data_IF_161799384954
#
_entry.id   IF_161799384954
#
_cell.length_a   1.000
_cell.length_b   1.000
_cell.length_c   1.000
_cell.angle_alpha   90.00
_cell.angle_beta   90.00
_cell.angle_gamma   90.00
#
_symmetry.space_group_name_H-M   'P 1'
#
loop_
_entity.id
_entity.type
_entity.pdbx_description
1 polymer ?
#
# COMPACT_ATOMS: atom_id res chain seq x y z
N UNK A 1 -14.10 -16.45 23.44
CA UNK A 1 -13.82 -14.94 22.65
C UNK A 1 -12.12 -15.23 21.83
N UNK A 2 -12.32 -15.04 20.77
CA UNK A 2 -11.48 -14.90 19.64
C UNK A 2 -10.28 -13.78 20.01
N UNK A 3 -8.96 -13.56 20.60
CA UNK A 3 -8.02 -12.92 20.95
C UNK A 3 -8.43 -11.47 19.59
N UNK A 4 -8.50 -10.04 19.93
CA UNK A 4 -8.36 -9.20 18.87
C UNK A 4 -7.49 -9.64 17.81
N UNK A 5 -7.48 -9.77 16.45
CA UNK A 5 -6.91 -10.11 15.76
C UNK A 5 -5.74 -9.01 15.52
N UNK A 6 -4.38 -9.14 14.54
CA UNK A 6 -3.65 -8.93 14.32
C UNK A 6 -4.33 -7.52 13.10
N UNK A 7 -3.33 -5.95 13.52
CA UNK A 7 -3.36 -4.94 12.76
C UNK A 7 -2.94 -5.66 11.11
N UNK A 8 -3.96 -6.16 10.18
CA UNK A 8 -3.67 -6.63 8.54
C UNK A 8 -2.30 -5.46 7.95
N UNK A 9 -2.90 -4.16 8.14
CA UNK A 9 -2.13 -3.02 8.01
C UNK A 9 -0.63 -2.38 8.45
N UNK A 10 -1.12 -2.70 9.51
CA UNK A 10 0.11 -2.59 10.87
C UNK A 10 1.72 -3.92 9.84
N UNK A 11 1.23 -5.46 9.66
CA UNK A 11 2.11 -5.80 8.89
C UNK A 11 2.10 -6.10 7.68
N UNK A 12 1.30 -5.34 6.89
CA UNK A 12 2.06 -4.87 5.42
C UNK A 12 2.68 -3.76 5.55
N UNK A 13 2.93 -2.87 6.58
CA UNK A 13 3.95 -1.89 6.42
C UNK A 13 5.60 -2.41 6.55
N UNK A 14 5.65 -3.54 7.42
CA UNK A 14 6.81 -4.31 7.73
C UNK A 14 7.22 -5.16 6.51
N UNK A 15 5.85 -5.29 5.43
CA UNK A 15 6.06 -6.38 4.88
C UNK A 15 6.48 -5.90 3.41
N UNK A 16 6.25 -4.37 3.17
CA UNK A 16 5.91 -3.79 1.76
C UNK A 16 7.35 -2.70 2.37
N UNK A 17 7.25 -2.12 3.14
CA UNK A 17 7.88 -0.81 4.06
C UNK A 17 7.58 0.35 3.34
N UNK A 18 7.53 1.47 3.71
CA UNK A 18 6.95 2.51 3.64
C UNK A 18 7.63 2.98 2.77
N UNK A 19 8.62 3.34 2.42
CA UNK A 19 9.35 4.19 1.66
C UNK A 19 9.18 3.70 0.34
N UNK A 20 8.66 2.83 0.01
CA UNK A 20 9.12 1.63 -1.21
C UNK A 20 7.73 1.94 -1.42
N UNK A 21 6.89 1.93 -0.57
CA UNK A 21 4.83 1.75 -0.75
C UNK A 21 5.05 3.72 -1.14
N UNK A 22 5.67 4.29 -0.53
CA UNK A 22 5.36 5.64 -1.09
C UNK A 22 6.08 5.95 -2.83
N UNK A 23 6.76 5.86 -3.14
CA UNK A 23 7.92 5.45 -4.17
C UNK A 23 7.17 4.98 -5.18
N UNK A 24 6.24 3.71 -4.81
CA UNK A 24 5.70 3.34 -5.88
C UNK A 24 3.92 3.94 -6.46
N UNK A 25 3.43 4.43 -4.74
CA UNK A 25 2.30 5.91 -5.38
C UNK A 25 2.46 7.15 -6.19
N UNK A 26 3.90 7.45 -6.13
CA UNK A 26 4.14 8.81 -6.26
C UNK A 26 4.47 9.10 -8.15
N UNK A 27 5.26 7.20 -8.18
CA UNK A 27 5.31 7.29 -9.39
C UNK A 27 4.18 6.98 -10.24
N UNK A 28 3.38 6.39 -9.36
CA UNK A 28 1.75 6.22 -10.27
C UNK A 28 1.36 7.58 -10.71
N UNK A 29 1.05 8.54 -9.57
CA UNK A 29 0.30 9.93 -9.72
C UNK A 29 1.15 10.61 -10.51
N UNK A 30 2.35 10.07 -10.62
CA UNK A 30 3.06 11.34 -11.91
C UNK A 30 2.95 10.51 -13.19
N UNK A 31 2.61 9.43 -13.35
CA UNK A 31 2.22 8.42 -14.46
C UNK A 31 3.39 7.52 -15.37
N UNK A 32 4.46 7.64 -14.26
CA UNK A 32 5.67 6.97 -14.61
C UNK A 32 5.50 5.58 -14.54
N UNK A 33 4.49 4.90 -13.57
CA UNK A 33 4.06 3.79 -13.51
C UNK A 33 2.59 3.39 -13.90
N UNK A 34 2.55 2.86 -14.78
CA UNK A 34 0.26 2.09 -14.42
C UNK A 34 0.06 1.75 -13.45
N UNK A 35 -1.03 2.12 -13.04
CA UNK A 35 -1.43 1.49 -11.85
C UNK A 35 -1.96 -0.14 -11.54
N UNK A 36 -1.92 -0.78 -12.87
CA UNK A 36 -2.21 -2.31 -12.78
C UNK A 36 -0.55 -2.59 -12.52
N UNK A 37 0.35 -2.40 -12.77
CA UNK A 37 2.00 -2.58 -12.28
C UNK A 37 2.06 -2.29 -10.74
N UNK A 38 1.49 -0.93 -10.25
CA UNK A 38 1.81 -0.69 -9.45
C UNK A 38 1.18 -1.36 -7.83
N UNK A 39 0.15 -2.02 -8.14
CA UNK A 39 -0.63 -3.13 -6.88
C UNK A 39 -0.09 -4.70 -7.14
N UNK A 40 0.47 -4.95 -8.29
CA UNK A 40 1.26 -6.27 -9.01
C UNK A 40 2.80 -6.33 -8.18
N UNK A 41 2.95 -5.03 -8.51
CA UNK A 41 4.85 -4.37 -7.83
C UNK A 41 4.93 -4.88 -6.13
N UNK A 42 4.05 -4.59 -6.02
CA UNK A 42 3.25 -4.15 -4.18
C UNK A 42 2.86 -6.09 -3.71
N UNK A 43 2.49 -6.72 -4.63
CA UNK A 43 2.21 -7.88 -3.90
C UNK A 43 0.33 -7.40 -3.51
N UNK A 44 -0.43 -6.39 -3.89
CA UNK A 44 -1.70 -6.31 -3.09
C UNK A 44 -2.84 -6.14 -4.37
N UNK A 45 -3.84 -6.78 -3.80
CA UNK A 45 -4.95 -6.57 -4.61
C UNK A 45 -5.64 -4.84 -5.22
N UNK A 46 -5.82 -4.63 -5.90
CA UNK A 46 -6.15 -3.50 -6.55
C UNK A 46 -6.82 -2.90 -5.32
N UNK A 47 -8.11 -2.96 -4.65
CA UNK A 47 -8.62 -2.43 -3.35
C UNK A 47 -7.90 -2.67 -1.95
N UNK A 48 -6.94 -3.26 -2.19
CA UNK A 48 -5.96 -3.69 -0.70
C UNK A 48 -5.17 -2.20 -0.91
N UNK A 49 -4.07 -2.12 -2.35
CA UNK A 49 -4.10 -0.90 -2.90
C UNK A 49 -4.34 0.60 -2.58
N UNK A 50 -5.81 0.67 -3.20
CA UNK A 50 -6.09 1.90 -2.78
C UNK A 50 -6.19 2.07 -1.65
N UNK A 51 -6.87 1.14 -0.53
CA UNK A 51 -7.13 1.65 0.99
C UNK A 51 -6.13 2.03 1.51
N UNK A 52 -4.76 1.40 0.96
CA UNK A 52 -3.03 1.62 2.02
C UNK A 52 -2.86 3.28 1.68
N UNK A 53 -3.03 3.45 -0.15
CA UNK A 53 -2.54 4.22 -0.85
C UNK A 53 -3.79 5.61 0.90
N UNK A 54 -4.68 5.70 0.17
CA UNK A 54 -5.12 6.43 0.95
C UNK A 54 -5.41 6.36 2.98
N UNK A 55 -4.83 5.30 3.52
CA UNK A 55 -4.55 5.34 4.70
C UNK A 55 -2.50 6.07 4.90
N UNK A 56 -1.94 5.93 3.94
CA UNK A 56 -0.95 6.78 3.96
C UNK A 56 -0.88 8.04 3.16
N UNK A 57 -1.23 9.08 2.66
CA UNK A 57 -2.02 10.06 2.05
C UNK A 57 -2.12 10.92 3.14
N UNK A 58 -3.43 9.91 4.39
CA UNK A 58 -3.48 10.94 5.38
C UNK A 58 -2.43 11.21 6.63
N UNK A 59 -1.05 10.79 6.28
CA UNK A 59 0.34 10.85 6.86
C UNK A 59 1.48 11.41 6.82
N UNK A 60 0.86 12.15 4.94
CA UNK A 60 1.56 13.50 3.99
C UNK A 60 1.11 14.51 3.98
#
# INVERSE_FOLDING_TARGET
KRPPGGNFYATQNMRIGHRFFEAVICATKEGRLLYRDAYQLTGLSCQTFDKYAGLLEVRL
#
